data_IF_683124309997
#
_entry.id   IF_683124309997
#
_cell.length_a   1.000
_cell.length_b   1.000
_cell.length_c   1.000
_cell.angle_alpha   90.00
_cell.angle_beta   90.00
_cell.angle_gamma   90.00
#
_symmetry.space_group_name_H-M   'P 1'
#
loop_
_entity.id
_entity.type
_entity.pdbx_description
1 polymer ?
#
# COMPACT_ATOMS: atom_id res chain seq x y z
N UNK A 1 6.56 2.81 -28.20
CA UNK A 1 6.83 1.23 -27.66
C UNK A 1 7.82 0.88 -26.43
N UNK A 2 9.33 1.51 -26.35
CA UNK A 2 10.16 1.57 -25.16
C UNK A 2 9.49 2.49 -23.98
N UNK A 3 8.78 2.86 -24.05
CA UNK A 3 8.12 4.37 -22.98
C UNK A 3 7.12 3.23 -22.50
N UNK A 4 6.01 2.44 -23.32
CA UNK A 4 4.97 1.68 -22.40
C UNK A 4 6.06 0.08 -21.76
N UNK A 5 6.84 -0.21 -22.31
CA UNK A 5 7.86 -1.53 -21.77
C UNK A 5 8.01 -0.88 -20.44
N UNK A 6 8.55 0.27 -20.18
CA UNK A 6 9.83 1.10 -19.50
C UNK A 6 8.88 1.19 -17.88
N UNK A 7 7.14 1.94 -18.60
CA UNK A 7 5.97 1.89 -17.62
C UNK A 7 5.57 0.50 -16.47
N UNK A 8 5.45 -0.38 -17.59
CA UNK A 8 5.36 -1.58 -17.17
C UNK A 8 6.01 -2.00 -15.95
N UNK A 9 7.63 -2.34 -16.27
CA UNK A 9 8.78 -2.49 -15.36
C UNK A 9 8.71 -1.99 -14.39
N UNK A 10 8.46 -0.51 -14.58
CA UNK A 10 8.17 0.67 -13.00
C UNK A 10 7.48 0.44 -12.40
N UNK A 11 6.70 0.26 -12.81
CA UNK A 11 5.31 0.33 -11.87
C UNK A 11 5.09 -1.32 -11.69
N UNK A 12 6.04 -2.14 -11.75
CA UNK A 12 5.40 -3.76 -11.85
C UNK A 12 6.82 -3.82 -10.03
N UNK A 13 8.05 -2.91 -10.73
CA UNK A 13 9.14 -3.15 -9.22
C UNK A 13 8.08 -1.90 -8.25
N UNK A 14 7.41 -0.66 -8.32
CA UNK A 14 6.57 0.03 -7.27
C UNK A 14 5.88 -1.22 -6.87
N UNK A 15 4.81 -1.52 -7.35
CA UNK A 15 4.01 -2.53 -6.95
C UNK A 15 4.15 -3.87 -5.44
N UNK A 16 5.82 -4.19 -6.34
CA UNK A 16 6.79 -5.02 -5.41
C UNK A 16 7.07 -4.38 -4.14
N UNK A 17 7.39 -3.03 -3.75
CA UNK A 17 7.88 -2.34 -2.92
C UNK A 17 6.51 -2.50 -2.02
N UNK A 18 5.64 -1.67 -2.69
CA UNK A 18 4.18 -1.77 -2.00
C UNK A 18 3.79 -2.69 -1.18
N UNK A 19 4.03 -4.21 -1.67
CA UNK A 19 3.66 -5.36 -1.31
C UNK A 19 4.29 -5.61 -0.23
N UNK A 20 5.92 -5.39 -0.06
CA UNK A 20 6.70 -5.65 0.82
C UNK A 20 6.37 -4.74 2.63
N UNK A 21 6.02 -3.42 2.00
CA UNK A 21 5.56 -2.61 3.14
C UNK A 21 4.38 -2.89 4.00
N UNK A 22 3.54 -3.52 2.57
CA UNK A 22 2.43 -4.00 3.51
C UNK A 22 2.46 -5.43 4.24
N UNK A 23 3.64 -6.17 3.75
CA UNK A 23 3.87 -7.47 4.68
C UNK A 23 4.86 -6.50 6.46
N UNK A 24 5.64 -5.66 6.00
CA UNK A 24 6.32 -5.13 7.41
C UNK A 24 5.56 -4.80 8.57
N UNK A 25 4.27 -4.11 7.68
CA UNK A 25 3.41 -3.21 8.70
C UNK A 25 2.51 -4.26 9.46
N UNK A 26 1.97 -5.39 8.39
CA UNK A 26 0.95 -6.21 8.97
C UNK A 26 2.13 -7.07 10.34
N UNK A 27 2.86 -7.40 10.18
CA UNK A 27 4.52 -8.00 10.69
C UNK A 27 4.43 -7.57 12.07
N UNK A 28 4.47 -5.79 12.03
CA UNK A 28 4.76 -5.04 13.49
C UNK A 28 3.86 -5.47 14.68
N UNK A 29 4.37 -5.78 15.57
CA UNK A 29 4.56 -6.18 16.59
C UNK A 29 4.12 -4.79 17.88
N UNK A 30 3.83 -4.00 17.43
CA UNK A 30 3.80 -3.16 17.87
C UNK A 30 2.91 -2.36 19.25
N UNK A 31 1.19 -3.23 18.78
CA UNK A 31 0.19 -3.25 19.65
C UNK A 31 0.48 -4.29 21.08
N UNK A 32 1.09 -5.25 20.40
CA UNK A 32 1.68 -5.92 21.53
C UNK A 32 2.46 -5.44 22.32
N UNK A 33 3.85 -5.16 21.93
CA UNK A 33 4.42 -4.10 22.57
C UNK A 33 4.27 -3.19 23.61
N UNK A 34 3.13 -2.53 23.53
CA UNK A 34 2.41 -1.09 23.74
C UNK A 34 1.79 -1.99 24.91
N UNK A 35 0.97 -2.99 24.35
CA UNK A 35 -0.43 -3.87 25.37
C UNK A 35 1.00 -4.57 26.56
N UNK A 36 1.87 -4.94 26.49
CA UNK A 36 2.38 -5.55 27.12
C UNK A 36 3.26 -4.75 28.17
N UNK A 37 3.28 -2.95 27.84
CA UNK A 37 4.35 -1.63 28.88
C UNK A 37 4.02 -1.76 29.86
N UNK A 38 2.44 -2.31 30.24
CA UNK A 38 1.91 -2.24 31.73
C UNK A 38 2.19 -3.23 32.35
N UNK A 39 2.82 -4.62 31.70
CA UNK A 39 3.23 -5.71 32.69
C UNK A 39 4.18 -5.57 34.44
N UNK A 40 3.37 -5.51 34.95
CA UNK A 40 4.27 -5.21 36.08
C UNK A 40 4.48 -4.17 36.88
N UNK A 41 3.45 -3.26 36.31
CA UNK A 41 3.32 -1.47 36.65
C UNK A 41 2.49 -1.71 37.56
N UNK A 42 2.81 -0.81 38.63
CA UNK A 42 1.78 -0.81 39.90
C UNK A 42 0.72 0.46 39.77
N UNK A 43 -0.09 0.68 39.49
CA UNK A 43 -1.14 1.75 39.47
C UNK A 43 -2.77 2.01 38.94
N UNK A 44 -3.78 2.13 39.39
CA UNK A 44 -4.61 1.98 38.84
C UNK A 44 -4.71 2.40 37.17
N UNK A 45 -5.55 2.04 36.38
CA UNK A 45 -5.81 2.34 35.03
C UNK A 45 -4.61 2.80 33.95
N UNK A 46 -3.57 1.58 34.26
CA UNK A 46 -2.08 1.61 33.65
C UNK A 46 -2.72 0.13 32.57
N UNK A 47 -3.25 -0.23 32.93
CA UNK A 47 -3.13 -1.29 31.78
C UNK A 47 -4.05 -0.90 30.92
N UNK A 48 -5.17 -0.51 31.44
CA UNK A 48 -6.39 0.28 31.34
C UNK A 48 -5.93 1.08 29.50
N UNK A 49 -4.73 2.31 30.02
CA UNK A 49 -4.40 3.20 28.88
C UNK A 49 -3.67 2.22 27.88
N UNK A 50 -2.39 1.42 28.56
CA UNK A 50 -1.93 0.35 27.28
C UNK A 50 -2.90 -0.33 26.58
N UNK A 51 -4.18 -1.19 27.15
CA UNK A 51 -5.03 -1.60 25.94
C UNK A 51 -5.43 -0.79 24.84
N UNK A 52 -6.01 0.16 25.85
CA UNK A 52 -6.90 1.44 24.77
C UNK A 52 -5.27 2.24 23.37
N UNK A 53 -4.42 2.22 23.86
CA UNK A 53 -3.55 2.52 22.88
C UNK A 53 -2.82 1.60 22.45
N UNK A 54 -2.60 0.78 22.71
CA UNK A 54 -2.59 -0.53 21.92
C UNK A 54 -3.69 -1.28 20.58
N UNK A 55 -4.99 -0.71 20.80
CA UNK A 55 -6.05 -0.74 20.47
C UNK A 55 -5.96 -0.02 18.90
N UNK A 56 -5.65 1.17 19.28
CA UNK A 56 -5.22 2.16 18.36
C UNK A 56 -4.23 2.26 17.81
N UNK A 57 -3.15 1.60 18.09
CA UNK A 57 -1.68 1.40 17.61
C UNK A 57 -2.32 0.30 16.40
N UNK A 58 -3.29 -0.89 16.81
CA UNK A 58 -3.24 -2.03 15.70
C UNK A 58 -4.40 -1.47 14.74
N UNK A 59 -5.42 -0.50 15.26
CA UNK A 59 -6.35 -0.01 14.16
C UNK A 59 -5.42 0.88 13.01
N UNK A 60 -4.41 2.04 13.33
CA UNK A 60 -3.66 3.05 12.79
C UNK A 60 -3.16 1.92 11.90
N UNK A 61 -2.61 0.66 12.36
CA UNK A 61 -1.97 -0.46 11.29
C UNK A 61 -2.29 -0.89 10.51
N UNK A 62 -3.96 -1.43 10.72
CA UNK A 62 -4.64 -1.92 9.48
C UNK A 62 -5.36 -0.67 8.68
N UNK A 63 -5.65 0.25 9.00
CA UNK A 63 -6.10 1.72 8.33
C UNK A 63 -4.70 1.82 7.11
N UNK A 64 -3.55 1.84 7.99
CA UNK A 64 -2.33 2.25 7.03
C UNK A 64 -2.02 0.84 5.89
N UNK A 65 -2.23 -0.26 6.30
CA UNK A 65 -2.07 -1.18 5.55
C UNK A 65 -3.23 -1.48 4.06
N UNK A 66 -4.48 -1.12 4.29
CA UNK A 66 -5.62 -0.94 3.76
C UNK A 66 -4.94 0.14 2.47
N UNK A 67 -4.55 1.40 2.86
CA UNK A 67 -4.05 2.33 2.03
C UNK A 67 -3.12 2.07 1.02
N UNK A 68 -2.19 1.15 1.74
CA UNK A 68 -1.20 0.53 0.37
C UNK A 68 -1.71 -0.21 -0.30
N UNK A 69 -2.57 -1.32 -0.05
CA UNK A 69 -2.98 -2.21 -0.96
C UNK A 69 -3.86 -1.36 -1.95
N UNK A 70 -4.88 -0.62 -1.51
CA UNK A 70 -5.46 0.42 -2.39
C UNK A 70 -4.47 0.95 -3.27
N UNK A 71 -3.39 1.46 -2.67
CA UNK A 71 -2.55 1.81 -3.99
C UNK A 71 -1.83 1.06 -5.03
N UNK A 72 -1.62 0.20 -4.28
CA UNK A 72 -1.23 -1.09 -5.18
C UNK A 72 -2.14 -1.49 -6.38
N UNK A 73 -3.45 -1.23 -5.99
CA UNK A 73 -4.23 -1.71 -7.00
C UNK A 73 -4.55 -0.80 -7.89
N UNK A 74 -4.42 0.40 -7.32
CA UNK A 74 -4.91 1.75 -8.27
C UNK A 74 -3.31 2.03 -9.00
N UNK A 75 -2.14 1.78 -9.30
CA UNK A 75 -0.94 1.35 -9.90
C UNK A 75 -1.49 0.49 -10.73
N UNK A 76 -1.49 -0.83 -10.16
CA UNK A 76 -2.05 -2.04 -11.13
C UNK A 76 -3.42 -1.37 -12.55
N UNK A 77 -4.39 -0.73 -11.80
CA UNK A 77 -5.05 -0.45 -13.10
C UNK A 77 -4.60 1.10 -13.95
N UNK A 78 -3.72 1.36 -13.53
CA UNK A 78 -3.26 2.45 -13.99
C UNK A 78 -2.37 2.24 -15.25
N UNK A 79 -1.65 1.49 -14.80
CA UNK A 79 -0.82 0.48 -15.94
C UNK A 79 -1.44 0.12 -16.90
N UNK A 80 -2.77 -1.02 -16.43
CA UNK A 80 -3.38 -1.27 -17.69
C UNK A 80 -4.15 -0.20 -18.67
N UNK A 81 -4.70 0.30 -17.79
CA UNK A 81 -5.40 1.57 -18.69
C UNK A 81 -4.68 2.50 -19.97
N UNK A 82 -3.25 2.73 -18.58
CA UNK A 82 -2.42 3.21 -20.34
C UNK A 82 -1.85 2.15 -21.18
N UNK A 83 -1.83 0.94 -21.03
CA UNK A 83 -1.45 -0.10 -21.87
C UNK A 83 -2.53 -0.36 -22.79
N UNK A 84 -3.49 0.20 -21.98
CA UNK A 84 -5.04 0.18 -23.51
C UNK A 84 -5.24 1.22 -24.55
N UNK A 85 -4.84 2.13 -23.91
CA UNK A 85 -4.76 3.55 -24.67
C UNK A 85 -3.49 3.66 -25.32
N UNK A 86 -2.56 3.40 -24.85
CA UNK A 86 -1.28 2.66 -25.86
C UNK A 86 -1.59 2.18 -27.43
N UNK A 87 -2.70 0.61 -26.99
CA UNK A 87 -2.65 0.02 -27.76
C UNK A 87 -4.00 0.57 -29.00
N UNK A 88 -4.92 1.56 -28.43
CA UNK A 88 -6.07 2.78 -28.93
C UNK A 88 -4.98 3.09 -30.15
N UNK A 89 -4.00 3.89 -29.48
CA UNK A 89 -3.57 5.33 -30.46
C UNK A 89 -2.46 4.69 -31.62
N UNK A 90 -2.08 3.32 -31.14
CA UNK A 90 -1.41 2.41 -32.24
C UNK A 90 -2.25 1.88 -33.59
N UNK A 91 -3.90 1.73 -33.24
CA UNK A 91 -4.70 1.70 -34.28
C UNK A 91 -5.63 2.97 -35.06
N UNK A 92 -5.18 3.77 -34.20
CA UNK A 92 -5.73 5.33 -35.27
C UNK A 92 -5.18 5.41 -35.93
N UNK A 93 -5.92 5.37 -37.45
CA UNK A 93 -5.47 6.09 -38.70
C UNK A 93 -5.09 7.19 -38.68
N UNK A 94 -3.55 7.77 -39.12
CA UNK A 94 -3.07 8.53 -40.04
C UNK A 94 -4.19 9.29 -40.60
N UNK A 95 -4.90 10.03 -40.31
CA UNK A 95 -5.53 11.02 -41.10
C UNK A 95 -4.44 11.89 -42.00
N UNK A 96 -4.36 11.25 -43.30
CA UNK A 96 -3.24 11.90 -43.94
C UNK A 96 -3.38 13.58 -44.33
N UNK A 97 -2.84 14.17 -44.13
CA UNK A 97 -2.31 15.36 -44.91
C UNK A 97 -1.72 15.42 -46.15
N UNK A 98 -2.76 15.35 -47.15
CA UNK A 98 -2.11 15.33 -48.77
C UNK A 98 -1.57 16.26 -49.13
#
# INVERSE_FOLDING_TARGET
MADLQTCEETTSKIRSKVEDCISEVNKSGGDSDVRSSANGLTGAGLSSNASMAADAVSKARTTFANRLRNHYNGIYNATNQLKAADGAAACTPKNGHS
#
